data_IF_266562090315
#
_entry.id   IF_266562090315
#
_cell.length_a   1.000
_cell.length_b   1.000
_cell.length_c   1.000
_cell.angle_alpha   90.00
_cell.angle_beta   90.00
_cell.angle_gamma   90.00
#
_symmetry.space_group_name_H-M   'P 1'
#
loop_
_entity.id
_entity.type
_entity.pdbx_description
1 polymer ?
#
# COMPACT_ATOMS: atom_id res chain seq x y z
N UNK A 1 -4.84 4.20 -15.07
CA UNK A 1 -6.25 4.05 -13.75
C UNK A 1 -7.30 4.95 -13.96
N UNK A 2 -8.25 5.31 -13.55
CA UNK A 2 -8.97 6.43 -13.32
C UNK A 2 -8.49 7.27 -11.90
N UNK A 3 -8.44 8.31 -12.06
CA UNK A 3 -8.48 9.44 -10.73
C UNK A 3 -9.56 8.47 -9.68
N UNK A 4 -8.88 8.27 -8.43
CA UNK A 4 -9.74 8.12 -7.23
C UNK A 4 -9.87 6.48 -7.40
N UNK A 5 -9.36 5.59 -8.16
CA UNK A 5 -9.19 4.41 -8.05
C UNK A 5 -8.04 3.99 -7.58
N UNK A 6 -8.02 2.05 -7.08
CA UNK A 6 -6.78 1.32 -7.12
C UNK A 6 -7.15 -0.15 -7.16
N UNK A 7 -5.75 -0.33 -7.19
CA UNK A 7 -6.09 -2.04 -7.36
C UNK A 7 -4.93 -2.17 -6.64
N UNK A 8 -5.46 -3.28 -5.55
CA UNK A 8 -3.76 -3.46 -4.21
C UNK A 8 -3.48 -5.37 -5.48
N UNK A 9 -2.56 -5.32 -4.89
CA UNK A 9 -2.10 -7.29 -5.05
C UNK A 9 -1.61 -7.71 -3.58
N UNK A 10 -1.41 -8.47 -3.53
CA UNK A 10 -0.88 -9.31 -2.05
C UNK A 10 -0.45 -11.08 -2.49
N UNK A 11 0.77 -10.94 -2.53
CA UNK A 11 1.40 -12.61 -2.88
C UNK A 11 0.85 -12.82 -4.31
N UNK A 12 0.96 -11.96 -5.01
CA UNK A 12 0.10 -12.03 -6.27
C UNK A 12 -1.29 -12.47 -6.82
N UNK A 13 -1.78 -12.40 -5.76
CA UNK A 13 -3.49 -12.47 -5.77
C UNK A 13 -3.68 -11.25 -6.17
N UNK A 14 -4.27 -10.40 -6.87
CA UNK A 14 -5.02 -9.40 -7.66
C UNK A 14 -6.49 -8.94 -7.18
N UNK A 15 -6.16 -8.27 -5.96
CA UNK A 15 -8.02 -7.41 -5.63
C UNK A 15 -8.14 -6.63 -6.19
N UNK A 16 -9.96 -6.94 -6.24
CA UNK A 16 -10.83 -6.19 -7.12
C UNK A 16 -10.81 -4.61 -7.30
N UNK A 17 -10.44 -4.00 -8.36
CA UNK A 17 -10.68 -2.76 -8.52
C UNK A 17 -11.23 -1.71 -7.20
N UNK A 18 -11.19 -1.31 -6.65
CA UNK A 18 -11.76 -0.07 -5.76
C UNK A 18 -12.08 1.45 -5.95
N UNK A 19 -13.03 2.08 -5.70
CA UNK A 19 -13.26 3.50 -5.40
C UNK A 19 -12.85 4.39 -4.37
N UNK A 20 -13.06 2.91 -3.06
CA UNK A 20 -12.86 3.64 -2.10
C UNK A 20 -11.33 4.34 -1.54
N UNK A 21 -10.97 5.26 -2.38
CA UNK A 21 -9.90 6.16 -2.35
C UNK A 21 -9.48 7.13 -1.92
N UNK A 22 -9.01 7.52 -0.54
CA UNK A 22 -8.85 9.46 -0.21
C UNK A 22 -6.91 9.58 -0.51
N UNK A 23 -6.43 10.33 -1.37
CA UNK A 23 -5.43 10.97 -0.77
C UNK A 23 -5.02 12.21 -0.43
N UNK A 24 -4.68 12.84 0.74
CA UNK A 24 -4.46 13.90 1.29
C UNK A 24 -3.18 14.32 1.36
N UNK A 25 -2.71 15.30 0.15
CA UNK A 25 -1.88 15.86 0.64
C UNK A 25 -1.33 16.78 1.69
N UNK A 26 -0.05 16.52 2.39
CA UNK A 26 0.65 16.94 3.37
C UNK A 26 2.39 17.77 3.21
N UNK A 27 2.31 18.62 2.48
CA UNK A 27 3.26 19.29 1.93
C UNK A 27 4.09 18.46 0.91
N UNK A 28 5.24 18.47 1.41
CA UNK A 28 6.15 17.08 0.15
C UNK A 28 5.58 15.03 0.50
N UNK A 29 4.65 15.09 1.67
CA UNK A 29 4.01 13.94 1.56
C UNK A 29 2.90 13.75 1.15
N UNK A 30 2.38 12.75 0.78
CA UNK A 30 0.81 12.37 0.78
C UNK A 30 0.41 10.86 1.82
N UNK A 31 -0.87 11.74 2.24
CA UNK A 31 -1.40 10.57 2.48
C UNK A 31 -2.52 9.82 1.88
N UNK A 32 -2.23 8.29 1.52
CA UNK A 32 -3.24 7.81 0.37
C UNK A 32 -3.99 6.75 1.54
N UNK A 33 -5.06 6.24 1.34
CA UNK A 33 -6.21 5.53 1.68
C UNK A 33 -6.94 4.68 0.84
N UNK A 34 -6.87 3.68 0.88
CA UNK A 34 -7.72 2.68 0.11
C UNK A 34 -8.68 1.54 1.06
N UNK A 35 -9.73 1.56 0.59
CA UNK A 35 -10.62 1.11 1.58
C UNK A 35 -10.74 1.53 2.99
N UNK A 36 -10.88 0.73 3.73
CA UNK A 36 -11.63 0.86 5.24
C UNK A 36 -10.84 0.37 6.24
N UNK A 37 -10.94 0.55 7.71
CA UNK A 37 -10.27 0.46 8.75
C UNK A 37 -10.73 -1.19 9.11
N UNK A 38 -11.39 -2.15 8.63
CA UNK A 38 -12.19 -3.52 8.71
C UNK A 38 -10.75 -3.98 7.09
N UNK A 39 -10.96 -3.68 6.02
CA UNK A 39 -10.17 -4.18 5.02
C UNK A 39 -9.75 -2.98 4.08
N UNK A 40 -8.37 -2.82 3.84
CA UNK A 40 -7.67 -1.72 3.48
C UNK A 40 -6.16 -1.57 3.77
N UNK A 41 -5.41 -0.45 3.22
CA UNK A 41 -4.02 -0.26 3.35
C UNK A 41 -4.15 1.17 3.71
N UNK A 42 -3.53 1.99 4.57
CA UNK A 42 -2.46 3.42 4.51
C UNK A 42 -1.34 3.14 4.73
N UNK A 43 -1.40 4.71 3.80
CA UNK A 43 -0.04 4.71 3.45
C UNK A 43 0.66 6.31 3.66
N UNK A 44 1.80 6.56 3.33
CA UNK A 44 2.33 7.76 3.48
C UNK A 44 3.86 7.87 2.23
N UNK A 45 3.55 8.26 1.24
CA UNK A 45 4.41 8.56 0.09
C UNK A 45 5.00 10.08 0.19
N UNK A 46 6.24 10.45 -0.35
CA UNK A 46 6.83 11.64 -0.44
C UNK A 46 6.57 11.99 -2.12
N UNK A 47 6.17 12.49 -2.00
CA UNK A 47 6.04 12.89 -3.48
C UNK A 47 7.48 13.99 -4.31
N UNK A 48 8.64 14.20 -3.45
CA UNK A 48 9.96 14.43 -3.54
C UNK A 48 10.65 13.65 -4.61
N UNK A 49 11.90 13.91 -5.16
CA UNK A 49 12.68 13.10 -6.12
C UNK A 49 13.72 12.96 -5.42
N UNK A 50 14.00 11.52 -4.49
CA UNK A 50 13.28 10.17 -5.67
C UNK A 50 12.26 10.05 -4.34
N UNK A 51 10.92 9.99 -5.11
CA UNK A 51 10.13 9.01 -4.35
C UNK A 51 10.00 7.74 -3.63
N UNK A 52 9.52 8.08 -2.13
CA UNK A 52 9.46 7.43 -1.39
C UNK A 52 8.28 6.49 -1.03
N UNK A 53 8.22 5.58 -0.66
CA UNK A 53 7.32 5.12 0.35
C UNK A 53 7.68 5.19 1.93
N UNK A 54 7.15 5.64 3.10
CA UNK A 54 7.78 6.32 4.26
C UNK A 54 7.27 4.88 5.39
N UNK A 55 6.06 4.60 4.98
CA UNK A 55 5.01 3.82 5.78
C UNK A 55 4.12 3.34 5.01
N UNK A 56 3.77 1.86 4.92
CA UNK A 56 2.52 1.02 3.97
C UNK A 56 1.88 0.20 5.59
N UNK A 57 0.90 0.42 6.10
CA UNK A 57 -0.09 -0.36 6.62
C UNK A 57 -0.81 -1.24 5.72
N UNK A 58 -1.06 -2.72 5.91
CA UNK A 58 -2.05 -3.47 5.01
C UNK A 58 -2.87 -3.94 6.33
N UNK A 59 -4.26 -3.86 6.26
CA UNK A 59 -4.87 -4.42 7.30
C UNK A 59 -6.01 -5.41 6.43
N UNK A 60 -5.89 -6.72 6.63
CA UNK A 60 -7.28 -7.76 6.12
C UNK A 60 -7.12 -7.58 5.05
N UNK A 61 -6.24 -7.60 3.56
CA UNK A 61 -6.36 -7.76 2.75
C UNK A 61 -5.71 -8.89 1.91
N UNK A 62 -6.90 -9.38 1.69
CA UNK A 62 -6.61 -11.12 1.23
C UNK A 62 -6.21 -11.94 2.30
N UNK A 63 -6.40 -11.77 3.47
CA UNK A 63 -6.44 -12.45 4.90
C UNK A 63 -4.93 -12.13 5.28
N UNK A 64 -4.11 -11.30 4.84
CA UNK A 64 -2.74 -10.68 5.44
C UNK A 64 -3.30 -8.87 6.01
N UNK A 65 -2.30 -9.30 7.25
CA UNK A 65 -2.08 -7.85 8.03
C UNK A 65 -0.75 -7.93 8.24
N UNK A 66 -0.14 -6.72 7.63
CA UNK A 66 1.25 -6.25 8.02
C UNK A 66 1.78 -4.83 7.69
N UNK A 67 2.85 -4.65 8.00
CA UNK A 67 3.43 -3.14 7.02
C UNK A 67 4.61 -3.25 6.70
N UNK A 68 5.08 -2.33 6.05
CA UNK A 68 6.55 -1.79 5.79
C UNK A 68 7.04 -0.52 6.49
N UNK A 69 7.85 -0.03 6.78
CA UNK A 69 8.81 0.99 7.24
C UNK A 69 9.77 1.36 6.13
N UNK A 70 9.87 2.73 6.10
CA UNK A 70 11.60 3.18 5.24
C UNK A 70 12.26 2.57 6.29
N UNK A 71 13.87 2.35 5.91
CA UNK A 71 14.65 2.37 6.84
C UNK A 71 14.85 1.03 8.13
N UNK A 72 13.90 0.10 7.99
CA UNK A 72 13.73 -0.87 9.00
C UNK A 72 13.63 -2.67 8.66
N UNK A 73 12.79 -2.61 7.82
CA UNK A 73 12.50 -3.95 6.86
C UNK A 73 11.71 -3.76 5.54
N UNK A 74 12.27 -4.22 4.65
CA UNK A 74 12.25 -4.81 3.35
C UNK A 74 12.91 -4.03 2.76
N UNK A 75 12.03 -3.97 1.25
CA UNK A 75 12.16 -2.56 0.25
C UNK A 75 10.96 -2.04 -0.34
N UNK A 76 10.54 -1.29 -0.37
CA UNK A 76 9.49 -0.86 -1.06
C UNK A 76 9.98 0.74 -2.64
N UNK A 77 9.70 0.03 -3.73
CA UNK A 77 9.82 0.80 -5.11
C UNK A 77 8.79 1.86 -4.80
N UNK A 78 8.81 3.21 -5.38
CA UNK A 78 7.38 3.72 -5.44
C UNK A 78 8.45 4.50 -7.43
N UNK A 79 6.97 4.07 -8.15
CA UNK A 79 6.98 5.07 -9.40
C UNK A 79 5.83 6.00 -9.47
N UNK A 80 5.64 6.87 -10.30
CA UNK A 80 4.56 7.57 -10.85
C UNK A 80 4.51 8.16 -11.94
N UNK A 81 3.58 7.26 -12.97
CA UNK A 81 2.92 7.44 -14.40
C UNK A 81 1.91 8.39 -14.15
N UNK A 82 2.14 9.65 -15.07
CA UNK A 82 0.60 10.69 -14.80
C UNK A 82 0.66 10.56 -13.24
N UNK A 83 -0.84 10.52 -12.95
CA UNK A 83 -1.16 10.65 -11.62
C UNK A 83 -1.44 8.97 -11.10
N UNK A 84 -1.01 7.85 -11.35
CA UNK A 84 -0.87 6.76 -10.75
C UNK A 84 0.41 6.62 -10.05
N UNK A 85 0.15 6.11 -8.87
CA UNK A 85 1.33 5.79 -7.99
C UNK A 85 1.66 4.52 -8.59
N UNK A 86 2.06 3.72 -8.43
CA UNK A 86 2.62 2.23 -8.07
C UNK A 86 3.93 2.08 -7.40
N UNK A 87 3.43 1.19 -6.10
CA UNK A 87 4.27 1.27 -5.13
C UNK A 87 4.32 -0.02 -4.93
N UNK A 88 5.55 -0.73 -5.22
CA UNK A 88 5.96 -2.09 -4.98
C UNK A 88 6.56 -2.57 -3.82
N UNK A 89 6.63 -4.11 -2.90
CA UNK A 89 7.62 -4.03 -1.81
C UNK A 89 7.08 -5.31 -1.34
N UNK A 90 7.70 -5.38 -0.31
CA UNK A 90 7.41 -6.79 1.34
C UNK A 90 6.92 -6.02 2.27
N UNK A 91 6.01 -6.39 2.92
CA UNK A 91 5.40 -6.12 4.56
C UNK A 91 5.46 -7.62 4.97
N UNK A 92 6.09 -7.00 6.50
CA UNK A 92 5.92 -7.99 7.31
C UNK A 92 4.66 -7.72 7.97
N UNK A 93 4.43 -9.19 8.91
CA UNK A 93 2.80 -8.90 9.12
C UNK A 93 2.24 -10.65 9.29
N UNK A 94 1.15 -11.44 9.15
CA UNK A 94 0.79 -12.45 9.21
C UNK A 94 -0.48 -12.69 8.36
N UNK A 95 -0.93 -13.90 8.79
CA UNK A 95 -2.02 -14.32 7.87
C UNK A 95 -3.10 -14.32 8.55
N UNK A 96 -4.21 -14.05 8.38
CA UNK A 96 -5.94 -13.49 9.69
C UNK A 96 -6.10 -14.71 10.32
N UNK A 97 -5.80 -15.99 9.14
CA UNK A 97 -6.27 -17.25 10.03
C UNK A 97 -5.55 -18.02 10.64
N UNK A 98 -4.36 -17.50 11.14
CA UNK A 98 -3.51 -17.69 11.57
C UNK A 98 -2.43 -16.80 12.44
N UNK A 99 -2.76 -15.72 13.21
CA UNK A 99 -2.18 -14.63 13.13
C UNK A 99 -1.31 -14.76 14.46
N UNK A 100 -0.78 -16.14 15.18
CA UNK A 100 0.45 -16.34 15.91
C UNK A 100 1.93 -16.65 14.77
N UNK A 101 1.37 -16.87 13.72
CA UNK A 101 2.30 -17.29 12.32
C UNK A 101 2.89 -16.16 11.90
N UNK A 102 4.41 -15.29 12.07
CA UNK A 102 4.90 -14.16 10.92
C UNK A 102 4.95 -14.71 9.62
N UNK A 103 4.51 -13.73 8.74
CA UNK A 103 5.45 -13.89 7.73
C UNK A 103 5.22 -13.04 6.81
N UNK A 104 6.01 -13.21 5.83
CA UNK A 104 6.63 -11.31 4.65
C UNK A 104 6.05 -11.84 3.54
N UNK A 105 4.90 -10.91 3.26
CA UNK A 105 4.09 -11.06 1.59
C UNK A 105 4.76 -9.48 0.59
N UNK A 106 4.25 -10.40 -0.13
CA UNK A 106 4.36 -9.22 -1.28
C UNK A 106 3.47 -8.22 -1.84
N UNK A 107 3.68 -7.20 -1.87
CA UNK A 107 2.59 -6.52 -1.82
C UNK A 107 2.66 -5.57 -3.44
N UNK A 108 1.56 -5.29 -4.13
CA UNK A 108 1.87 -4.13 -5.16
C UNK A 108 0.36 -3.27 -5.20
N UNK A 109 0.50 -1.82 -4.69
CA UNK A 109 -0.52 -1.04 -4.82
C UNK A 109 -0.35 0.34 -6.12
N UNK A 110 -1.30 -0.08 -6.74
CA UNK A 110 -1.34 0.80 -7.92
C UNK A 110 -2.44 1.84 -7.27
N UNK A 111 -2.32 3.13 -7.57
CA UNK A 111 -3.79 4.03 -6.79
C UNK A 111 -3.70 5.57 -7.59
N UNK A 112 -4.37 5.34 -8.32
CA UNK A 112 -4.32 6.75 -8.91
C UNK A 112 -5.04 7.73 -8.18
N UNK A 113 -4.19 8.99 -7.32
CA UNK A 113 -4.35 10.45 -7.06
C UNK A 113 -4.58 11.49 -8.64
#
# INVERSE_FOLDING_TARGET
MLPGTAQVTINDHVLPETHAVKCVPMGSLATVTIGDTAAGTSMFVSNESPLTAKTININNLDGFTGSYAEHLQGAAEVTLHGYTYTIRGRAEGFNTDNPSLRSTDSFTIKVAC
#
